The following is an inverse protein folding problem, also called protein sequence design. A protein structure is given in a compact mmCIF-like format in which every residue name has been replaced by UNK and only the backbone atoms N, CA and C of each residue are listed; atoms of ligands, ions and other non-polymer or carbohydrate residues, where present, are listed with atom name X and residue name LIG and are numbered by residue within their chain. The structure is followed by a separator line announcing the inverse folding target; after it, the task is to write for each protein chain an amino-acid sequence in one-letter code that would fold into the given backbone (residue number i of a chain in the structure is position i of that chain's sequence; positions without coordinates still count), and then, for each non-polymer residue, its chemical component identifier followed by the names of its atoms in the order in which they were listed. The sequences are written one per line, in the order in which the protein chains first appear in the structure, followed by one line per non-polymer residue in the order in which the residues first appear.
data_IF_368585959080
#
_entry.id   IF_368585959080
#
_cell.length_a   1.000
_cell.length_b   1.000
_cell.length_c   1.000
_cell.angle_alpha   90.00
_cell.angle_beta   90.00
_cell.angle_gamma   90.00
#
_symmetry.space_group_name_H-M   'P 1'
#
loop_
_entity.id
_entity.type
_entity.pdbx_description
1 polymer ?
#
# COMPACT_ATOMS: atom_id res chain seq x y z
N UNK A 1 -20.05 -3.17 -69.63
CA UNK A 1 -18.81 -2.78 -68.28
C UNK A 1 -19.42 -3.01 -67.14
N UNK A 2 -18.78 -3.92 -66.79
CA UNK A 2 -19.59 -4.77 -65.27
C UNK A 2 -18.91 -4.28 -63.97
N UNK A 3 -18.52 -3.33 -62.94
CA UNK A 3 -18.30 -3.39 -62.00
C UNK A 3 -18.49 -4.71 -60.97
N UNK A 4 -17.59 -5.42 -60.74
CA UNK A 4 -17.53 -5.94 -59.85
C UNK A 4 -17.19 -5.64 -57.75
N UNK A 5 -18.15 -5.48 -57.18
CA UNK A 5 -18.11 -4.78 -56.11
C UNK A 5 -17.27 -6.34 -55.46
N UNK A 6 -16.43 -6.20 -54.48
CA UNK A 6 -15.98 -7.64 -53.63
C UNK A 6 -16.48 -7.31 -52.19
N UNK A 7 -17.15 -7.58 -51.41
CA UNK A 7 -17.29 -7.17 -50.77
C UNK A 7 -16.74 -8.25 -49.70
N UNK A 8 -15.64 -7.55 -48.91
CA UNK A 8 -14.16 -8.15 -47.82
C UNK A 8 -15.35 -8.61 -46.29
N UNK A 9 -15.39 -9.73 -46.46
CA UNK A 9 -15.97 -10.13 -44.95
C UNK A 9 -14.86 -10.25 -44.10
N UNK A 10 -14.37 -9.05 -43.08
CA UNK A 10 -13.80 -9.04 -41.57
C UNK A 10 -14.35 -10.06 -40.90
N UNK A 11 -14.07 -11.71 -41.00
CA UNK A 11 -14.32 -12.29 -39.62
C UNK A 11 -13.53 -11.86 -38.68
N UNK A 12 -14.11 -11.18 -37.66
CA UNK A 12 -13.17 -10.62 -36.61
C UNK A 12 -13.50 -11.88 -35.87
N UNK A 13 -12.68 -12.69 -35.54
CA UNK A 13 -12.54 -13.76 -34.64
C UNK A 13 -12.09 -13.37 -32.99
N UNK A 14 -13.21 -13.31 -32.51
CA UNK A 14 -13.47 -12.69 -31.36
C UNK A 14 -12.64 -14.35 -30.30
N UNK A 15 -11.74 -14.03 -30.17
CA UNK A 15 -10.94 -14.80 -28.91
C UNK A 15 -11.94 -14.88 -27.85
N UNK A 16 -13.03 -15.34 -27.05
CA UNK A 16 -13.16 -15.45 -26.14
C UNK A 16 -12.14 -16.22 -24.77
N UNK A 17 -11.09 -15.27 -24.35
CA UNK A 17 -11.22 -15.82 -23.33
C UNK A 17 -12.30 -16.13 -22.72
N UNK A 18 -12.47 -17.60 -22.69
CA UNK A 18 -13.22 -17.62 -21.18
C UNK A 18 -12.69 -18.67 -20.37
N UNK A 19 -11.18 -18.10 -19.57
CA UNK A 19 -11.26 -18.45 -18.00
C UNK A 19 -12.12 -18.71 -17.49
N UNK A 20 -12.07 -19.81 -17.01
CA UNK A 20 -13.12 -20.65 -15.51
C UNK A 20 -13.02 -19.14 -14.86
N UNK A 21 -13.94 -18.63 -14.74
CA UNK A 21 -14.65 -17.74 -13.55
C UNK A 21 -14.64 -18.75 -12.68
N UNK A 22 -14.05 -19.40 -11.43
CA UNK A 22 -14.25 -20.32 -10.51
C UNK A 22 -15.23 -19.29 -9.59
N UNK A 23 -16.60 -19.39 -9.00
CA UNK A 23 -17.53 -18.91 -8.31
C UNK A 23 -17.25 -19.27 -7.28
N UNK A 24 -16.49 -18.01 -5.91
CA UNK A 24 -16.07 -18.50 -4.98
C UNK A 24 -17.51 -18.86 -4.33
N UNK A 25 -17.24 -19.65 -3.35
CA UNK A 25 -18.20 -20.42 -2.30
C UNK A 25 -18.38 -19.55 -1.31
N UNK A 26 -19.65 -19.78 -0.03
CA UNK A 26 -19.78 -19.11 0.88
C UNK A 26 -18.75 -19.72 2.09
N UNK A 27 -18.22 -21.22 2.04
CA UNK A 27 -17.74 -21.53 2.33
C UNK A 27 -15.87 -21.85 2.17
N UNK A 28 -15.55 -21.24 1.22
CA UNK A 28 -14.56 -21.09 0.52
C UNK A 28 -13.88 -19.54 1.28
N UNK A 29 -15.30 -18.70 1.05
CA UNK A 29 -15.12 -17.10 1.95
C UNK A 29 -14.67 -17.03 3.30
N UNK A 30 -15.71 -18.09 3.60
CA UNK A 30 -15.46 -18.31 5.04
C UNK A 30 -14.19 -18.42 6.27
N UNK A 31 -13.57 -19.74 5.28
CA UNK A 31 -11.76 -20.00 5.15
C UNK A 31 -11.36 -19.10 5.01
N UNK A 32 -11.18 -17.96 4.09
CA UNK A 32 -10.70 -17.20 3.99
C UNK A 32 -10.70 -15.84 5.03
N UNK A 33 -11.80 -16.06 5.20
CA UNK A 33 -12.08 -15.35 6.62
C UNK A 33 -11.80 -15.73 7.66
N UNK A 34 -11.31 -16.63 8.00
CA UNK A 34 -10.81 -17.28 9.42
C UNK A 34 -9.74 -16.71 9.02
N UNK A 35 -8.66 -17.01 8.08
CA UNK A 35 -7.54 -17.57 7.65
C UNK A 35 -7.23 -15.49 8.14
N UNK A 36 -7.50 -14.31 7.33
CA UNK A 36 -7.85 -13.40 7.47
C UNK A 36 -7.51 -12.79 8.76
N UNK A 37 -8.20 -13.49 9.47
CA UNK A 37 -8.60 -12.64 11.18
C UNK A 37 -7.57 -13.88 12.21
N UNK A 38 -6.99 -14.79 11.74
CA UNK A 38 -5.70 -15.39 12.29
C UNK A 38 -4.73 -14.74 13.17
N UNK A 39 -4.42 -14.27 13.83
CA UNK A 39 -2.81 -13.49 14.48
C UNK A 39 -2.22 -14.71 14.15
N UNK A 40 -2.32 -15.67 14.00
CA UNK A 40 -0.92 -17.19 14.50
C UNK A 40 -0.13 -17.38 13.03
N UNK A 41 -1.15 -17.13 11.56
CA UNK A 41 -0.72 -17.33 10.65
C UNK A 41 0.20 -16.35 9.90
N UNK A 42 1.29 -16.13 9.01
CA UNK A 42 2.01 -15.61 8.52
C UNK A 42 1.05 -14.22 7.96
N UNK A 43 1.91 -13.22 7.87
CA UNK A 43 1.32 -12.06 7.37
C UNK A 43 1.03 -12.47 5.63
N UNK A 44 2.03 -13.24 5.30
CA UNK A 44 1.85 -13.05 3.56
C UNK A 44 0.30 -14.38 3.28
N UNK A 45 0.13 -15.05 4.08
CA UNK A 45 -1.19 -15.99 3.99
C UNK A 45 -2.45 -14.98 4.21
N UNK A 46 -2.32 -14.26 5.58
CA UNK A 46 -3.36 -13.60 5.96
C UNK A 46 -3.85 -12.06 4.86
N UNK A 47 -2.80 -11.58 3.72
CA UNK A 47 -2.45 -10.27 3.34
C UNK A 47 -3.47 -11.65 1.88
N UNK A 48 -2.93 -12.75 1.72
CA UNK A 48 -3.67 -13.38 -0.01
C UNK A 48 -5.06 -13.49 0.63
N UNK A 49 -5.37 -13.90 1.86
CA UNK A 49 -6.94 -13.85 2.16
C UNK A 49 -7.63 -12.59 2.21
N UNK A 50 -7.08 -11.40 2.83
CA UNK A 50 -7.34 -10.40 2.45
C UNK A 50 -7.69 -10.16 1.23
N UNK A 51 -6.80 -9.92 -0.18
CA UNK A 51 -6.70 -9.64 -1.36
C UNK A 51 -8.09 -10.78 -1.76
N UNK A 52 -7.90 -12.11 -1.77
CA UNK A 52 -9.24 -12.33 -1.99
C UNK A 52 -10.31 -12.28 -1.68
N UNK A 53 -10.90 -11.83 0.14
CA UNK A 53 -12.12 -11.30 0.68
C UNK A 53 -12.30 -9.74 -0.42
N UNK A 54 -11.33 -8.84 -1.09
CA UNK A 54 -11.51 -7.67 -1.23
C UNK A 54 -12.30 -7.91 -2.43
N UNK A 55 -11.97 -8.99 -3.27
CA UNK A 55 -12.56 -9.04 -4.71
C UNK A 55 -14.19 -9.53 -4.60
N UNK A 56 -14.74 -9.71 -3.85
CA UNK A 56 -16.08 -10.16 -3.67
C UNK A 56 -16.17 -10.85 -2.02
N UNK A 57 -16.91 -10.36 -1.10
CA UNK A 57 -17.29 -10.88 0.26
C UNK A 57 -19.17 -10.92 0.31
N UNK A 58 -19.59 -10.65 -0.69
CA UNK A 58 -21.09 -10.42 -0.05
C UNK A 58 -21.86 -11.57 0.69
N UNK A 59 -21.64 -13.12 -0.08
CA UNK A 59 -22.18 -13.74 0.61
C UNK A 59 -22.09 -14.06 2.26
N UNK A 60 -20.78 -13.47 2.62
CA UNK A 60 -20.86 -13.69 4.08
C UNK A 60 -20.35 -12.08 4.52
N UNK A 61 -20.93 -11.28 3.93
CA UNK A 61 -21.04 -9.35 4.65
C UNK A 61 -21.30 -9.99 6.27
N UNK A 62 -22.74 -10.36 6.23
CA UNK A 62 -23.18 -10.45 7.85
C UNK A 62 -22.12 -11.11 8.95
N UNK A 63 -21.84 -12.11 8.83
CA UNK A 63 -20.51 -13.30 9.62
C UNK A 63 -19.31 -12.13 9.63
N UNK A 64 -18.98 -11.20 8.39
CA UNK A 64 -17.90 -9.89 8.70
C UNK A 64 -18.11 -8.83 9.88
N UNK A 65 -19.55 -8.33 9.71
CA UNK A 65 -20.27 -7.37 10.32
C UNK A 65 -20.08 -7.56 11.91
N UNK A 66 -20.88 -9.05 11.89
CA UNK A 66 -20.67 -9.51 13.39
C UNK A 66 -19.75 -9.11 14.01
N UNK A 67 -18.44 -9.12 13.46
CA UNK A 67 -16.67 -9.13 13.68
C UNK A 67 -16.23 -7.86 14.49
N UNK A 68 -17.18 -6.92 14.00
CA UNK A 68 -16.34 -5.38 14.42
C UNK A 68 -15.90 -4.55 15.30
N UNK A 69 -16.60 -5.24 16.41
CA UNK A 69 -16.64 -4.89 17.05
C UNK A 69 -15.83 -5.73 18.47
N UNK A 70 -15.30 -6.94 17.80
CA UNK A 70 -14.75 -7.91 18.65
C UNK A 70 -13.21 -8.16 18.12
N UNK A 71 -12.62 -7.31 17.04
CA UNK A 71 -11.34 -7.13 16.87
C UNK A 71 -10.50 -5.88 16.93
N UNK A 72 -9.56 -5.94 17.30
CA UNK A 72 -8.61 -4.31 17.34
C UNK A 72 -6.97 -4.82 16.26
N UNK A 73 -6.02 -3.43 16.38
CA UNK A 73 -4.85 -3.25 15.59
C UNK A 73 -5.34 -3.78 14.09
N UNK A 74 -4.32 -4.67 13.66
CA UNK A 74 -4.12 -5.04 12.03
C UNK A 74 -5.25 -6.05 11.59
N UNK A 75 -5.71 -6.69 12.30
CA UNK A 75 -6.83 -7.70 12.11
C UNK A 75 -8.03 -6.82 12.00
N UNK A 76 -8.45 -6.22 12.59
CA UNK A 76 -9.23 -4.97 12.77
C UNK A 76 -9.29 -4.16 11.33
N UNK A 77 -8.41 -3.58 11.18
CA UNK A 77 -8.28 -2.94 10.26
C UNK A 77 -8.12 -2.92 8.59
N UNK A 78 -7.75 -4.78 8.71
CA UNK A 78 -7.79 -4.94 7.47
C UNK A 78 -9.43 -5.88 6.85
N UNK A 79 -10.10 -6.27 8.14
CA UNK A 79 -12.17 -6.43 7.95
C UNK A 79 -12.60 -4.83 7.54
N UNK A 80 -12.12 -3.96 8.76
CA UNK A 80 -12.86 -2.53 8.02
C UNK A 80 -12.33 -2.33 6.42
N UNK A 81 -11.27 -2.34 5.85
CA UNK A 81 -11.13 -2.10 4.84
C UNK A 81 -11.39 -2.57 3.75
N UNK A 82 -12.06 -4.44 3.81
CA UNK A 82 -13.03 -4.89 3.07
C UNK A 82 -14.86 -4.40 3.12
N UNK A 83 -15.21 -4.16 4.19
CA UNK A 83 -16.58 -4.01 4.64
C UNK A 83 -16.25 -2.46 4.25
N UNK A 84 -15.54 -1.52 3.80
CA UNK A 84 -15.82 -0.24 3.56
C UNK A 84 -16.03 -0.05 2.39
N UNK A 85 -15.80 -1.18 1.15
CA UNK A 85 -16.22 -1.11 0.52
C UNK A 85 -18.05 -1.89 -0.20
N UNK A 86 -18.34 -2.01 0.73
CA UNK A 86 -19.80 -2.41 0.90
C UNK A 86 -20.79 -1.19 1.54
N UNK A 87 -20.88 -0.10 0.91
CA UNK A 87 -21.51 1.52 0.95
C UNK A 87 -22.88 1.46 1.07
N UNK A 88 -23.58 1.97 1.85
CA UNK A 88 -24.79 2.50 2.30
C UNK A 88 -24.85 1.54 3.56
N UNK A 89 -24.37 0.18 4.24
CA UNK A 89 -24.44 -0.33 5.76
C UNK A 89 -24.16 0.88 6.38
N UNK A 90 -25.54 0.65 7.74
CA UNK A 90 -25.39 1.75 8.63
C UNK A 90 -24.44 1.24 9.94
N UNK A 91 -24.26 -0.68 9.69
CA UNK A 91 -23.23 -1.06 10.74
C UNK A 91 -21.93 -0.85 10.76
N UNK A 92 -21.63 -1.11 8.91
CA UNK A 92 -20.18 -0.56 8.36
C UNK A 92 -19.65 0.82 8.70
N UNK A 93 -21.07 1.93 8.78
CA UNK A 93 -20.38 2.98 8.86
C UNK A 93 -20.21 3.72 10.47
N UNK A 94 -21.07 2.86 11.38
CA UNK A 94 -20.55 3.06 12.86
C UNK A 94 -19.62 2.54 13.11
N UNK A 95 -19.08 0.79 12.23
CA UNK A 95 -17.37 0.63 12.97
C UNK A 95 -16.39 1.67 12.21
N UNK A 96 -16.75 1.86 11.14
CA UNK A 96 -15.59 2.74 10.87
C UNK A 96 -15.46 3.75 11.95
N UNK A 97 -16.86 4.53 12.19
CA UNK A 97 -16.15 5.68 13.31
C UNK A 97 -16.02 5.10 14.66
N UNK A 98 -16.19 4.01 14.87
CA UNK A 98 -15.85 3.98 16.33
C UNK A 98 -14.41 3.04 16.09
N UNK A 99 -14.11 2.63 15.26
CA UNK A 99 -12.20 2.42 14.71
C UNK A 99 -11.33 3.92 14.52
N UNK A 100 -12.01 4.98 13.96
CA UNK A 100 -11.52 6.24 13.94
C UNK A 100 -11.62 7.25 15.45
N UNK A 101 -12.43 6.76 16.26
CA UNK A 101 -12.35 7.10 17.82
C UNK A 101 -11.20 5.95 18.76
N UNK A 102 -11.07 5.02 18.03
CA UNK A 102 -9.80 4.16 19.26
C UNK A 102 -8.54 5.24 18.74
N UNK A 103 -8.45 5.95 18.02
CA UNK A 103 -6.92 6.64 17.43
C UNK A 103 -5.99 5.50 16.76
N UNK A 104 -5.89 4.86 16.36
CA UNK A 104 -5.21 3.56 16.29
C UNK A 104 -4.50 4.05 15.16
N UNK A 105 -5.15 4.70 13.87
CA UNK A 105 -5.01 4.68 12.74
C UNK A 105 -5.89 6.01 12.25
N UNK A 106 -5.54 7.02 12.61
CA UNK A 106 -7.16 8.16 12.39
C UNK A 106 -6.62 8.67 10.58
N UNK A 107 -5.26 8.58 9.95
CA UNK A 107 -5.14 8.83 8.28
C UNK A 107 -5.98 7.26 7.75
N UNK A 108 -6.05 6.77 7.93
CA UNK A 108 -6.60 5.42 7.29
C UNK A 108 -8.16 5.23 7.32
N UNK A 109 -8.77 6.07 8.74
CA UNK A 109 -10.49 5.44 9.15
C UNK A 109 -10.96 7.00 8.05
N UNK A 110 -10.16 8.19 8.61
CA UNK A 110 -11.08 9.31 8.30
C UNK A 110 -10.81 9.40 6.19
N UNK A 111 -9.78 8.20 5.89
CA UNK A 111 -9.87 7.96 4.14
C UNK A 111 -11.31 7.06 4.17
N UNK A 112 -10.99 6.21 4.49
CA UNK A 112 -12.21 5.40 4.56
C UNK A 112 -13.22 5.97 4.55
N UNK A 113 -13.76 6.68 5.76
CA UNK A 113 -14.94 6.94 6.14
C UNK A 113 -15.83 8.29 5.21
N UNK A 114 -15.04 9.13 4.14
CA UNK A 114 -14.81 10.10 3.43
C UNK A 114 -15.07 9.03 1.48
N UNK A 115 -14.46 7.91 1.74
CA UNK A 115 -14.61 6.74 0.69
C UNK A 115 -15.79 6.34 0.90
N UNK A 116 -16.38 5.94 1.79
CA UNK A 116 -17.74 5.38 2.27
C UNK A 116 -18.60 5.57 1.65
N UNK A 117 -18.88 7.47 2.01
CA UNK A 117 -19.34 8.28 1.31
C UNK A 117 -20.79 8.49 1.96
N UNK A 118 -20.79 8.46 3.41
CA UNK A 118 -22.00 8.86 4.30
C UNK A 118 -22.29 10.23 4.68
N UNK A 119 -22.94 10.68 4.17
CA UNK A 119 -23.07 12.63 4.60
C UNK A 119 -22.90 12.68 6.25
N UNK A 120 -23.23 11.75 7.04
CA UNK A 120 -23.06 11.60 8.45
C UNK A 120 -21.46 11.91 8.69
N UNK A 121 -20.53 11.41 8.13
CA UNK A 121 -19.33 11.05 8.26
C UNK A 121 -19.04 12.79 8.11
N UNK A 122 -19.03 13.81 7.70
CA UNK A 122 -18.95 15.68 7.87
C UNK A 122 -18.54 15.80 9.07
N UNK A 123 -19.93 15.62 9.70
CA UNK A 123 -20.11 16.11 11.04
C UNK A 123 -19.36 15.21 12.37
N UNK A 124 -18.85 13.87 12.02
CA UNK A 124 -18.31 12.81 12.48
C UNK A 124 -16.64 13.25 12.62
N UNK A 125 -16.64 13.90 11.32
CA UNK A 125 -14.89 14.08 11.17
C UNK A 125 -14.49 15.18 11.80
N UNK A 126 -15.29 16.59 11.94
CA UNK A 126 -15.22 17.81 12.01
C UNK A 126 -15.45 17.57 13.29
N UNK A 127 -15.89 17.01 14.25
CA UNK A 127 -16.52 16.91 15.54
C UNK A 127 -15.18 16.01 16.28
N UNK A 128 -14.53 15.12 15.28
CA UNK A 128 -13.28 14.21 15.97
C UNK A 128 -12.32 15.16 15.70
N UNK A 129 -11.59 16.05 14.82
CA UNK A 129 -11.15 16.79 14.68
C UNK A 129 -10.44 18.09 15.62
N UNK A 130 -12.39 18.39 16.18
CA UNK A 130 -12.18 19.55 17.53
C UNK A 130 -11.51 18.90 18.44
N UNK A 131 -11.61 17.43 18.79
CA UNK A 131 -11.09 16.96 20.25
C UNK A 131 -10.34 16.17 20.29
N UNK A 132 -9.51 16.21 19.24
CA UNK A 132 -8.67 15.74 19.46
C UNK A 132 -7.10 16.08 18.40
N UNK A 133 -6.15 16.27 18.96
CA UNK A 133 -4.80 16.58 18.46
C UNK A 133 -3.90 15.53 17.05
N UNK A 134 -4.63 16.01 16.51
CA UNK A 134 -3.95 15.39 15.10
C UNK A 134 -2.63 15.84 14.67
N UNK A 135 -1.59 14.85 14.25
CA UNK A 135 -0.58 15.45 13.54
C UNK A 135 -1.19 15.93 11.93
N UNK A 136 -0.02 16.68 11.35
CA UNK A 136 -0.20 17.51 9.90
C UNK A 136 -0.81 16.44 9.06
N UNK A 137 -0.06 15.17 8.58
CA UNK A 137 -0.54 14.04 8.12
C UNK A 137 -2.17 13.80 8.13
N UNK A 138 -2.37 13.65 9.19
CA UNK A 138 -3.69 12.74 10.03
C UNK A 138 -4.56 14.07 9.58
N UNK A 139 -4.33 15.47 10.03
CA UNK A 139 -4.94 16.32 10.04
C UNK A 139 -5.64 17.03 8.11
N UNK A 140 -4.82 16.41 7.45
CA UNK A 140 -4.53 16.87 5.87
C UNK A 140 -5.77 15.31 5.58
N UNK A 141 -5.64 14.39 6.22
CA UNK A 141 -6.79 12.96 5.55
C UNK A 141 -8.34 13.15 6.52
N UNK A 142 -8.09 13.84 7.22
CA UNK A 142 -9.40 14.33 8.29
C UNK A 142 -10.28 15.69 6.70
N UNK A 143 -9.18 16.43 6.94
CA UNK A 143 -9.67 17.82 5.65
C UNK A 143 -10.72 16.83 4.13
N UNK A 144 -9.44 16.16 3.68
CA UNK A 144 -9.60 15.88 2.44
C UNK A 144 -10.56 14.92 2.20
N UNK A 145 -11.28 13.90 3.31
CA UNK A 145 -12.33 13.15 4.13
C UNK A 145 -13.51 14.24 3.32
N UNK A 146 -13.49 15.12 4.92
CA UNK A 146 -14.67 16.38 4.32
C UNK A 146 -14.70 16.54 3.41
N UNK A 147 -13.82 17.37 2.48
CA UNK A 147 -14.32 17.80 1.23
C UNK A 147 -14.84 16.37 0.41
N UNK A 148 -14.23 15.84 -0.20
CA UNK A 148 -14.60 14.49 -0.20
C UNK A 148 -16.33 14.43 0.16
N UNK A 149 -16.62 14.25 1.13
CA UNK A 149 -18.18 14.31 1.70
C UNK A 149 -18.88 14.97 0.90
N UNK A 150 -18.09 16.52 0.25
CA UNK A 150 -19.04 17.80 -0.03
C UNK A 150 -18.98 18.60 1.35
N UNK A 151 -18.56 18.86 2.55
CA UNK A 151 -18.10 19.55 3.61
C UNK A 151 -17.42 20.51 3.40
N UNK A 152 -17.39 22.07 4.01
CA UNK A 152 -16.45 22.19 4.52
C UNK A 152 -15.96 22.22 5.64
N UNK A 153 -14.11 22.48 5.47
CA UNK A 153 -13.56 22.39 6.71
C UNK A 153 -12.66 23.76 6.74
N UNK A 154 -13.05 24.49 7.58
CA UNK A 154 -12.80 25.49 7.96
C UNK A 154 -12.30 25.35 9.68
N UNK A 155 -11.79 24.44 9.99
CA UNK A 155 -10.78 23.86 11.09
C UNK A 155 -9.12 24.51 10.86
N UNK A 156 -9.06 24.76 12.38
CA UNK A 156 -7.78 25.82 11.49
C UNK A 156 -6.68 25.30 12.78
N UNK A 157 -5.53 25.08 12.81
CA UNK A 157 -4.44 24.23 13.49
C UNK A 157 -2.84 24.56 13.67
N UNK A 158 -2.39 24.86 13.91
CA UNK A 158 -1.04 25.43 13.86
C UNK A 158 -0.42 24.09 14.01
N UNK A 159 0.51 24.03 12.87
CA UNK A 159 1.41 22.54 12.72
C UNK A 159 2.88 23.53 12.77
N UNK A 160 3.25 24.33 13.22
CA UNK A 160 4.87 24.86 13.30
C UNK A 160 5.47 23.98 13.73
N UNK A 161 5.14 23.33 15.24
CA UNK A 161 6.47 22.49 15.88
C UNK A 161 5.99 20.62 14.74
N UNK A 162 4.94 20.48 13.93
CA UNK A 162 5.23 19.38 13.66
C UNK A 162 6.14 18.71 12.68
N UNK A 163 7.27 17.67 12.41
CA UNK A 163 8.46 17.45 12.06
C UNK A 163 7.79 17.28 10.53
N UNK A 164 6.61 16.83 10.13
CA UNK A 164 6.30 16.49 8.94
C UNK A 164 5.95 17.98 8.09
N UNK A 165 5.10 18.71 8.88
CA UNK A 165 4.93 19.88 8.04
C UNK A 165 6.12 20.86 8.16
N UNK A 166 7.08 20.95 8.53
CA UNK A 166 8.58 21.95 8.54
C UNK A 166 8.93 21.24 7.96
N UNK A 167 9.76 19.78 7.39
CA UNK A 167 9.58 19.41 6.31
C UNK A 167 9.23 19.80 4.80
N UNK A 168 8.24 19.18 5.05
CA UNK A 168 7.48 19.94 3.96
C UNK A 168 7.28 21.50 3.27
N UNK A 169 7.84 22.18 4.40
CA UNK A 169 7.48 23.45 4.19
C UNK A 169 9.17 24.30 3.89
N UNK A 170 10.20 23.05 4.54
CA UNK A 170 11.33 23.87 4.31
C UNK A 170 11.51 24.70 5.20
N UNK A 171 11.03 24.00 6.19
CA UNK A 171 11.67 25.28 7.39
C UNK A 171 12.76 24.84 8.70
N UNK A 172 12.47 23.61 8.46
CA UNK A 172 14.33 22.95 9.14
C UNK A 172 15.27 23.40 7.94
N UNK A 173 16.07 24.40 8.87
CA UNK A 173 17.58 24.03 8.52
C UNK A 173 18.49 23.39 8.41
N UNK A 174 18.03 22.60 7.29
CA UNK A 174 19.22 21.36 7.02
C UNK A 174 20.81 21.87 6.85
N UNK A 175 21.02 21.20 7.73
CA UNK A 175 22.73 21.65 7.65
C UNK A 175 23.40 20.91 6.72
N UNK A 176 23.70 21.50 6.05
CA UNK A 176 24.73 20.76 4.81
C UNK A 176 25.60 19.47 5.19
N UNK A 177 25.13 19.25 6.37
CA UNK A 177 25.98 17.84 6.81
C UNK A 177 24.79 17.08 6.93
N UNK A 178 23.26 17.26 6.92
CA UNK A 178 21.98 16.53 7.29
C UNK A 178 21.95 15.91 6.08
N UNK A 179 22.24 17.14 4.35
CA UNK A 179 21.91 16.77 3.55
C UNK A 179 21.88 15.62 2.36
N UNK A 180 23.25 14.59 3.46
CA UNK A 180 23.44 13.34 2.86
C UNK A 180 22.71 12.96 3.18
N UNK A 181 21.91 12.55 2.31
CA UNK A 181 20.89 11.14 2.16
C UNK A 181 21.19 10.10 2.87
N UNK A 182 19.93 9.11 4.06
CA UNK A 182 20.83 8.18 4.60
C UNK A 182 20.93 7.04 3.38
N UNK A 183 20.52 7.41 2.23
CA UNK A 183 20.70 6.29 0.51
C UNK A 183 22.16 6.53 0.48
N UNK A 184 22.89 8.02 0.69
CA UNK A 184 24.18 8.27 -0.11
C UNK A 184 25.26 7.76 0.88
N UNK A 185 24.96 7.59 2.25
CA UNK A 185 26.04 6.58 2.87
C UNK A 185 25.59 5.30 2.43
N UNK A 186 24.34 4.80 2.36
CA UNK A 186 24.13 3.16 1.30
C UNK A 186 24.90 2.82 0.19
N UNK A 187 25.44 3.95 -0.29
CA UNK A 187 25.76 4.13 -1.85
C UNK A 187 27.37 4.36 -1.80
N UNK A 188 27.60 5.24 -0.93
CA UNK A 188 28.83 5.43 -0.92
C UNK A 188 29.85 4.44 -0.20
N UNK A 189 29.30 3.50 1.07
CA UNK A 189 29.84 2.70 1.78
C UNK A 189 29.69 1.05 0.91
N UNK A 190 29.29 1.32 -0.42
CA UNK A 190 29.48 0.48 -1.37
C UNK A 190 30.64 0.51 -2.04
N UNK A 191 31.13 1.83 -2.53
CA UNK A 191 32.38 1.76 -3.51
C UNK A 191 33.89 2.25 -2.61
N UNK A 192 33.99 2.15 -1.56
CA UNK A 192 35.07 2.37 -0.78
C UNK A 192 35.54 0.75 -0.82
N UNK A 193 35.36 -0.45 -1.52
CA UNK A 193 36.27 -1.20 -1.92
C UNK A 193 37.59 -0.44 -2.31
N UNK A 194 38.25 -0.17 -1.02
CA UNK A 194 39.66 -0.11 -1.68
C UNK A 194 40.68 -1.46 -2.47
N UNK A 195 40.52 -1.22 -3.30
CA UNK A 195 41.00 -2.68 -4.51
C UNK A 195 42.47 -2.78 -4.16
N UNK A 196 43.55 -1.98 -3.32
CA UNK A 196 44.52 -1.87 -2.80
C UNK A 196 45.40 -3.35 -1.57
N UNK A 197 44.04 -3.63 -1.26
CA UNK A 197 44.41 -5.11 -0.29
C UNK A 197 44.53 -6.32 -1.08
N UNK A 198 43.92 -6.65 -2.50
CA UNK A 198 44.21 -7.99 -3.16
C UNK A 198 45.72 -8.35 -2.70
N UNK A 199 46.56 -8.72 -1.62
CA UNK A 199 47.60 -9.41 -1.71
C UNK A 199 47.17 -10.83 -2.61
N UNK A 200 48.67 -11.65 -3.32
CA UNK A 200 48.33 -12.43 -4.20
C UNK A 200 47.99 -13.80 -4.18
N UNK A 201 46.87 -13.84 -2.98
CA UNK A 201 46.58 -15.08 -2.23
C UNK A 201 45.10 -15.79 -2.02
N UNK A 202 44.61 -14.88 -3.50
CA UNK A 202 43.11 -15.55 -3.56
C UNK A 202 43.09 -16.80 -3.83
N UNK A 203 43.25 -18.21 -3.03
CA UNK A 203 43.01 -19.38 -3.30
C UNK A 203 41.45 -19.56 -2.79
N UNK A 204 40.56 -19.30 -2.81
CA UNK A 204 39.73 -19.16 -2.22
C UNK A 204 38.17 -19.32 -3.40
N UNK A 205 37.74 -20.46 -3.53
CA UNK A 205 36.91 -20.72 -4.58
C UNK A 205 35.63 -19.75 -4.18
N UNK A 206 35.51 -18.97 -3.46
CA UNK A 206 33.60 -18.02 -3.14
C UNK A 206 34.02 -17.07 -3.45
N UNK A 207 35.56 -16.07 -4.24
CA UNK A 207 35.36 -14.89 -4.71
C UNK A 207 34.06 -14.18 -5.63
N UNK A 208 33.22 -13.96 -4.62
CA UNK A 208 32.29 -12.91 -4.67
C UNK A 208 32.29 -12.03 -6.16
N UNK A 209 33.44 -11.41 -6.52
CA UNK A 209 33.50 -10.65 -7.56
C UNK A 209 32.11 -9.77 -8.75
N UNK A 210 31.71 -9.16 -8.51
CA UNK A 210 30.96 -9.19 -9.29
C UNK A 210 31.05 -7.61 -9.73
N UNK A 211 32.00 -7.95 -11.32
CA UNK A 211 32.56 -7.12 -12.30
C UNK A 211 31.26 -6.49 -12.84
N UNK A 212 30.16 -5.79 -12.68
CA UNK A 212 29.26 -5.24 -13.72
C UNK A 212 29.12 -4.12 -14.37
N UNK A 213 30.59 -3.61 -14.91
CA UNK A 213 30.90 -2.37 -15.59
C UNK A 213 32.09 -2.97 -16.57
N UNK A 214 31.54 -2.06 -18.25
CA UNK A 214 32.47 -2.30 -19.47
C UNK A 214 33.99 -2.06 -19.19
N UNK A 215 34.19 -0.94 -18.39
CA UNK A 215 35.52 -0.79 -17.81
C UNK A 215 36.10 -1.30 -16.92
N UNK A 216 36.40 -2.57 -16.92
CA UNK A 216 37.29 -3.40 -16.30
C UNK A 216 38.94 -3.20 -16.73
N UNK A 217 39.83 -3.31 -16.59
CA UNK A 217 41.03 -2.45 -17.09
C UNK A 217 41.76 -3.96 -16.38
N UNK A 218 41.52 -4.74 -16.63
CA UNK A 218 42.17 -6.39 -15.83
C UNK A 218 43.50 -6.41 -16.82
N UNK A 219 44.74 -6.27 -16.86
CA UNK A 219 46.13 -6.76 -16.82
C UNK A 219 45.89 -8.12 -17.49
N UNK A 220 46.36 -8.63 -18.24
CA UNK A 220 46.22 -9.76 -19.15
C UNK A 220 46.21 -10.97 -18.25
N UNK A 221 46.27 -11.13 -17.08
CA UNK A 221 46.60 -12.54 -16.33
C UNK A 221 45.18 -12.61 -15.11
N UNK A 222 44.05 -12.13 -15.71
CA UNK A 222 42.82 -12.41 -14.79
C UNK A 222 42.01 -13.57 -15.92
N UNK A 223 41.76 -14.45 -14.98
CA UNK A 223 40.89 -15.78 -15.79
C UNK A 223 39.51 -15.52 -15.03
N UNK A 224 39.29 -14.48 -15.41
CA UNK A 224 37.60 -13.99 -15.19
C UNK A 224 36.41 -15.48 -16.21
N UNK A 225 35.72 -16.14 -15.51
CA UNK A 225 35.39 -17.02 -16.15
C UNK A 225 33.88 -16.71 -16.41
N UNK A 226 33.92 -15.79 -17.69
CA UNK A 226 32.42 -15.18 -18.04
C UNK A 226 31.26 -16.64 -18.43
N UNK A 227 30.52 -16.80 -17.59
CA UNK A 227 29.17 -17.42 -17.71
C UNK A 227 28.32 -16.73 -18.04
N UNK A 228 28.27 -17.26 -19.49
CA UNK A 228 27.24 -16.97 -20.32
C UNK A 228 26.05 -17.65 -20.19
N UNK A 229 24.60 -16.82 -19.47
CA UNK A 229 23.37 -17.37 -19.67
C UNK A 229 22.55 -16.10 -20.63
#
# INVERSE_FOLDING_TARGET
MADKNETIKNENTAVEFAGDIHEKTKDEMLEMLSTMLDEDKPYSERLEAYEYLLEDCEPILEDMIDKIYSLDGETGKMLMEVLAEYKGNKAIFMGLVSYLYKGEDVALFARLIGAYGDEQGVEVLKTFCENYEPNYNEYMELRNAVEELGGDFDLKQDFSDDPFYRFLKGLDEVDEESRKSPFEDYFNSSSEHNHDDCDDDCDDEDCGCHCDDDDCDCDDDCDCHHHEH
#
